data_IF_832124803178
#
_entry.id   IF_832124803178
#
_cell.length_a   1.000
_cell.length_b   1.000
_cell.length_c   1.000
_cell.angle_alpha   90.00
_cell.angle_beta   90.00
_cell.angle_gamma   90.00
#
_symmetry.space_group_name_H-M   'P 1'
#
loop_
_entity.id
_entity.type
_entity.pdbx_description
1 polymer ?
#
# COMPACT_ATOMS: atom_id res chain seq x y z
N UNK A 1 22.03 11.67 -7.58
CA UNK A 1 20.97 12.13 -8.68
C UNK A 1 19.87 10.77 -8.55
N UNK A 2 18.61 10.85 -8.34
CA UNK A 2 17.75 9.70 -8.54
C UNK A 2 17.38 10.14 -9.80
N UNK A 3 17.31 9.17 -11.22
CA UNK A 3 16.83 9.27 -12.20
C UNK A 3 15.69 9.61 -12.54
N UNK A 4 14.79 10.32 -13.21
CA UNK A 4 12.95 9.95 -13.65
C UNK A 4 12.96 8.61 -13.63
N UNK A 5 13.40 8.00 -14.64
CA UNK A 5 12.82 6.33 -14.75
C UNK A 5 13.29 5.66 -13.53
N UNK A 6 14.24 6.07 -12.42
CA UNK A 6 14.69 5.42 -11.21
C UNK A 6 13.50 5.87 -10.59
N UNK A 7 12.76 6.59 -10.46
CA UNK A 7 11.47 7.55 -9.54
C UNK A 7 10.26 6.38 -10.58
N UNK A 8 10.15 6.34 -11.73
CA UNK A 8 8.91 5.72 -12.61
C UNK A 8 9.27 4.20 -11.70
N UNK A 9 10.12 3.54 -12.05
CA UNK A 9 10.20 2.28 -11.54
C UNK A 9 10.09 1.75 -10.16
N UNK A 10 10.51 2.83 -9.29
CA UNK A 10 9.56 2.65 -7.51
C UNK A 10 8.60 3.02 -7.79
N UNK A 11 7.78 4.10 -8.19
CA UNK A 11 6.61 3.91 -8.11
C UNK A 11 6.07 3.00 -8.67
N UNK A 12 5.96 2.35 -9.90
CA UNK A 12 5.72 0.80 -10.24
C UNK A 12 5.87 -0.31 -9.31
N UNK A 13 6.98 -0.32 -8.22
CA UNK A 13 7.48 -1.06 -7.33
C UNK A 13 6.32 -0.99 -6.32
N UNK A 14 6.05 0.21 -5.72
CA UNK A 14 5.13 0.57 -4.63
C UNK A 14 3.78 -0.01 -5.34
N UNK A 15 2.78 0.41 -6.36
CA UNK A 15 1.52 -0.17 -6.59
C UNK A 15 1.48 -1.54 -7.00
N UNK A 16 2.68 -2.18 -7.20
CA UNK A 16 2.88 -4.02 -7.27
C UNK A 16 2.61 -4.47 -5.88
N UNK A 17 3.51 -3.92 -4.95
CA UNK A 17 3.25 -4.04 -3.37
C UNK A 17 1.96 -3.94 -2.69
N UNK A 18 1.36 -3.05 -3.20
CA UNK A 18 0.13 -2.22 -2.69
C UNK A 18 -0.83 -3.60 -3.08
N UNK A 19 -0.74 -4.16 -4.39
CA UNK A 19 -1.84 -4.69 -4.99
C UNK A 19 -1.54 -6.03 -4.25
N UNK A 20 -0.50 -6.81 -4.34
CA UNK A 20 -0.17 -8.03 -3.26
C UNK A 20 -0.55 -7.78 -1.80
N UNK A 21 -0.32 -6.72 -1.22
CA UNK A 21 -0.77 -6.62 0.61
C UNK A 21 -2.45 -6.38 0.15
N UNK A 22 -3.07 -5.95 -0.73
CA UNK A 22 -4.33 -6.06 -0.47
C UNK A 22 -4.74 -7.55 -1.01
N UNK A 23 -4.38 -8.38 -1.68
CA UNK A 23 -4.73 -9.58 -2.02
C UNK A 23 -4.20 -10.62 -1.28
N UNK A 24 -3.14 -10.60 -0.75
CA UNK A 24 -2.98 -11.14 0.65
C UNK A 24 -4.10 -11.12 1.50
N UNK A 25 -4.83 -9.80 1.93
CA UNK A 25 -5.50 -9.45 2.67
C UNK A 25 -7.16 -10.15 2.95
N UNK A 26 -7.09 -9.80 1.86
CA UNK A 26 -8.75 -10.68 1.25
C UNK A 26 -8.12 -12.01 1.09
N UNK A 27 -7.32 -12.46 1.13
CA UNK A 27 -7.24 -14.35 0.99
C UNK A 27 -7.37 -14.73 2.26
N UNK A 28 -6.14 -14.02 3.21
CA UNK A 28 -6.02 -14.23 4.58
C UNK A 28 -7.45 -14.02 5.39
N UNK A 29 -8.22 -12.76 5.42
CA UNK A 29 -9.51 -12.84 5.97
C UNK A 29 -10.52 -13.66 5.50
N UNK A 30 -10.27 -14.19 3.97
CA UNK A 30 -11.15 -15.55 3.49
C UNK A 30 -11.12 -16.66 4.57
N UNK A 31 -9.79 -16.96 4.40
CA UNK A 31 -9.23 -18.05 4.88
C UNK A 31 -9.46 -18.14 6.47
N UNK A 32 -9.42 -17.38 7.11
CA UNK A 32 -9.44 -17.15 8.63
C UNK A 32 -10.48 -17.14 9.33
N UNK A 33 -11.73 -16.65 8.26
CA UNK A 33 -13.49 -16.46 8.84
C UNK A 33 -13.82 -18.43 8.96
N UNK A 34 -13.04 -19.24 7.41
CA UNK A 34 -13.32 -20.61 7.61
C UNK A 34 -12.90 -21.91 8.07
N UNK A 35 -12.16 -21.26 9.29
CA UNK A 35 -11.60 -21.78 10.10
C UNK A 35 -13.34 -23.00 11.31
N UNK A 36 -13.03 -23.38 10.96
CA UNK A 36 -14.25 -24.31 12.21
C UNK A 36 -13.43 -24.92 13.43
N UNK A 37 -14.23 -25.05 14.80
CA UNK A 37 -13.81 -25.33 15.91
C UNK A 37 -13.46 -27.17 15.58
N UNK A 38 -12.15 -27.29 16.22
CA UNK A 38 -12.05 -28.84 16.31
C UNK A 38 -12.91 -29.99 16.77
N UNK A 39 -13.63 -29.15 18.00
CA UNK A 39 -14.57 -29.87 18.59
C UNK A 39 -15.71 -29.32 19.30
N UNK A 40 -17.13 -29.42 19.93
CA UNK A 40 -18.27 -28.71 20.43
C UNK A 40 -17.67 -28.22 21.84
N UNK A 41 -16.38 -28.34 22.40
CA UNK A 41 -16.15 -27.74 23.90
C UNK A 41 -16.55 -26.15 23.69
N UNK A 42 -17.27 -25.85 24.92
CA UNK A 42 -16.74 -24.47 25.10
C UNK A 42 -15.17 -23.85 24.95
N UNK A 43 -14.02 -24.30 25.27
CA UNK A 43 -12.74 -23.79 25.36
C UNK A 43 -12.91 -24.04 23.73
N UNK A 44 -13.19 -24.59 22.94
CA UNK A 44 -13.21 -24.67 21.30
C UNK A 44 -13.90 -23.75 20.99
N UNK A 45 -15.02 -23.23 21.15
CA UNK A 45 -16.19 -22.24 20.52
C UNK A 45 -15.72 -20.93 21.24
N UNK A 46 -14.78 -20.67 22.47
CA UNK A 46 -13.76 -19.77 22.82
C UNK A 46 -12.80 -18.91 22.12
N UNK A 47 -12.07 -20.29 21.90
CA UNK A 47 -10.83 -19.71 21.11
C UNK A 47 -11.36 -19.67 19.62
N UNK A 48 -12.01 -20.24 19.58
CA UNK A 48 -12.30 -19.93 17.63
C UNK A 48 -13.03 -18.07 17.63
N UNK A 49 -13.73 -17.38 18.65
CA UNK A 49 -14.21 -16.30 18.66
C UNK A 49 -13.14 -15.45 18.93
N UNK A 50 -12.17 -15.83 19.72
CA UNK A 50 -10.46 -14.65 19.94
C UNK A 50 -10.08 -15.07 18.48
N UNK A 51 -9.95 -16.58 18.05
CA UNK A 51 -9.02 -15.76 16.67
C UNK A 51 -9.85 -15.34 15.91
N UNK A 52 -11.70 -15.16 15.85
CA UNK A 52 -11.97 -14.40 14.65
C UNK A 52 -11.77 -12.49 14.89
N UNK A 53 -12.13 -12.63 16.15
CA UNK A 53 -11.41 -11.14 16.60
C UNK A 53 -10.37 -10.60 16.41
N UNK A 54 -9.20 -11.52 16.41
CA UNK A 54 -7.88 -11.17 16.33
C UNK A 54 -7.79 -10.97 14.77
N UNK A 55 -8.42 -11.71 13.91
CA UNK A 55 -8.62 -11.48 12.42
C UNK A 55 -8.99 -10.01 11.99
N UNK A 56 -10.16 -9.77 12.82
CA UNK A 56 -11.20 -8.59 12.01
C UNK A 56 -10.10 -7.51 12.78
N UNK A 57 -9.19 -7.75 14.42
CA UNK A 57 -8.32 -6.66 14.75
C UNK A 57 -6.80 -6.62 13.62
N UNK A 58 -6.26 -7.59 12.90
CA UNK A 58 -5.61 -7.59 12.24
C UNK A 58 -5.83 -7.01 10.91
N UNK A 59 -6.88 -7.31 10.17
CA UNK A 59 -7.64 -7.04 9.37
C UNK A 59 -8.05 -5.23 8.80
N UNK A 60 -8.52 -4.94 10.48
CA UNK A 60 -8.78 -3.14 10.31
C UNK A 60 -7.21 -2.54 10.16
N UNK A 61 -5.93 -3.09 11.04
CA UNK A 61 -4.73 -2.30 10.97
C UNK A 61 -4.16 -2.53 9.78
N UNK A 62 -4.30 -4.30 8.94
CA UNK A 62 -3.87 -3.79 7.69
C UNK A 62 -4.25 -3.42 6.39
N UNK A 63 -5.91 -2.75 6.58
CA UNK A 63 -6.38 -1.90 5.98
C UNK A 63 -5.98 -0.67 5.93
N UNK A 64 -6.16 0.17 6.95
CA UNK A 64 -5.47 1.00 7.26
C UNK A 64 -4.09 1.59 6.79
N UNK A 65 -2.53 0.41 6.90
CA UNK A 65 -1.62 0.72 6.48
C UNK A 65 -1.44 0.65 4.66
N UNK A 66 -2.76 -0.37 4.39
CA UNK A 66 -2.80 -0.37 3.38
C UNK A 66 -3.20 1.57 2.58
N UNK A 67 -4.08 2.16 3.22
CA UNK A 67 -4.35 3.44 2.79
C UNK A 67 -3.24 4.48 3.22
N UNK A 68 -2.33 4.26 4.21
CA UNK A 68 -1.36 5.04 4.29
C UNK A 68 -0.49 4.75 3.50
N UNK A 69 -0.16 3.70 2.81
CA UNK A 69 0.70 3.39 1.57
C UNK A 69 0.23 3.93 0.30
N UNK A 70 -1.09 3.62 -0.14
CA UNK A 70 -1.80 4.78 -1.28
C UNK A 70 -1.45 6.43 -0.71
N UNK A 71 -1.40 6.55 -0.04
CA UNK A 71 -1.28 8.00 -0.02
C UNK A 71 0.36 8.49 0.34
N UNK A 72 0.80 7.89 0.68
CA UNK A 72 2.60 7.68 0.57
C UNK A 72 2.74 7.44 -1.37
N UNK A 73 2.52 6.74 -2.05
CA UNK A 73 2.40 6.32 -3.65
C UNK A 73 1.93 7.60 -3.60
N UNK A 74 0.70 8.72 -3.54
CA UNK A 74 0.30 9.53 -4.22
C UNK A 74 1.44 10.52 -4.08
N UNK A 75 1.66 10.56 -3.12
CA UNK A 75 1.97 12.03 -2.56
C UNK A 75 4.30 11.98 -3.51
N UNK A 76 4.46 10.64 -3.29
CA UNK A 76 5.88 10.40 -4.07
C UNK A 76 5.19 11.04 -5.87
N UNK A 77 4.08 10.54 -6.16
CA UNK A 77 3.68 10.82 -7.54
C UNK A 77 4.04 12.63 -7.50
N UNK A 78 3.33 13.13 -6.59
CA UNK A 78 3.04 14.58 -6.72
C UNK A 78 4.33 15.69 -6.26
N UNK A 79 4.98 14.81 -5.88
CA UNK A 79 6.36 15.32 -5.43
C UNK A 79 7.60 14.92 -7.19
N UNK A 80 7.35 13.98 -7.52
CA UNK A 80 8.41 13.49 -8.83
C UNK A 80 7.50 14.83 -9.88
N UNK A 81 6.09 14.95 -10.16
CA UNK A 81 5.42 15.97 -10.86
C UNK A 81 5.93 17.26 -11.14
N UNK A 82 6.41 17.69 -9.78
CA UNK A 82 6.57 18.98 -9.22
C UNK A 82 8.38 19.31 -9.46
N UNK A 83 9.17 18.27 -9.15
CA UNK A 83 10.81 18.40 -9.73
C UNK A 83 10.80 18.20 -11.30
N UNK A 84 9.84 17.64 -12.26
CA UNK A 84 9.55 17.54 -13.60
C UNK A 84 9.22 19.53 -13.84
N UNK A 85 8.27 19.91 -13.26
CA UNK A 85 7.66 20.94 -13.55
C UNK A 85 8.57 22.09 -13.42
N UNK A 86 9.60 22.08 -12.37
CA UNK A 86 10.96 23.07 -11.78
C UNK A 86 12.02 22.51 -12.87
N UNK A 87 12.09 21.60 -13.31
CA UNK A 87 13.50 21.42 -14.03
C UNK A 87 12.96 21.69 -15.40
N UNK A 88 12.03 21.26 -15.80
CA UNK A 88 10.95 22.31 -17.56
C UNK A 88 11.19 23.63 -17.20
N UNK A 89 10.94 24.65 -16.56
CA UNK A 89 10.60 25.42 -16.07
C UNK A 89 12.42 26.03 -16.03
N UNK A 90 13.21 25.49 -15.39
CA UNK A 90 14.60 25.94 -15.50
C UNK A 90 15.07 26.17 -16.69
N UNK A 91 15.11 24.89 -17.83
CA UNK A 91 15.69 24.88 -18.89
C UNK A 91 14.77 25.67 -19.58
N UNK A 92 13.46 26.26 -19.70
CA UNK A 92 12.89 26.90 -21.04
C UNK A 92 13.28 28.22 -20.12
N UNK A 93 13.65 28.92 -18.93
CA UNK A 93 14.20 30.02 -18.36
C UNK A 93 15.92 30.53 -18.86
N UNK A 94 16.16 29.53 -19.14
CA UNK A 94 18.02 29.20 -19.81
C UNK A 94 18.03 28.85 -20.90
N UNK A 95 16.85 28.38 -21.63
CA UNK A 95 16.68 28.89 -23.32
C UNK A 95 16.34 30.38 -23.65
N UNK A 96 15.20 30.74 -22.82
CA UNK A 96 15.27 32.24 -23.07
C UNK A 96 16.47 33.33 -23.00
N UNK A 97 17.43 33.23 -21.87
CA UNK A 97 18.49 33.70 -21.78
C UNK A 97 19.21 33.72 -22.80
N UNK A 98 19.26 32.53 -23.10
CA UNK A 98 20.62 32.03 -24.52
C UNK A 98 19.75 32.83 -26.00
N UNK A 99 18.99 33.19 -26.41
CA UNK A 99 18.24 33.73 -27.09
C UNK A 99 18.36 35.37 -27.34
#
# INVERSE_FOLDING_TARGET
MTSLPGMAASQGAFSAIEAELTAFLATNTAAGMSVMPPGMEGASAFAMAQQQANLVTFATNALAGITAFQQFIATVGAATAATEITDVGSAARMLAIAS
#
